data_IF_541835979956
#
_entry.id   IF_541835979956
#
_cell.length_a   1.000
_cell.length_b   1.000
_cell.length_c   1.000
_cell.angle_alpha   90.00
_cell.angle_beta   90.00
_cell.angle_gamma   90.00
#
_symmetry.space_group_name_H-M   'P 1'
#
loop_
_entity.id
_entity.type
_entity.pdbx_description
1 polymer ?
#
# COMPACT_ATOMS: atom_id res chain seq x y z
N UNK A 1 21.13 -10.05 -41.43
CA UNK A 1 19.80 -10.06 -41.20
C UNK A 1 18.91 -11.08 -40.21
N UNK A 2 19.04 -12.37 -40.34
CA UNK A 2 17.90 -13.27 -39.79
C UNK A 2 18.26 -13.07 -38.41
N UNK A 3 19.60 -12.68 -37.63
CA UNK A 3 19.60 -12.78 -36.05
C UNK A 3 19.37 -11.18 -35.74
N UNK A 4 19.41 -10.06 -36.89
CA UNK A 4 19.11 -9.16 -36.31
C UNK A 4 17.44 -9.16 -35.68
N UNK A 5 16.64 -9.80 -36.91
CA UNK A 5 14.82 -10.18 -36.40
C UNK A 5 15.11 -11.37 -35.35
N UNK A 6 16.27 -12.24 -34.94
CA UNK A 6 15.22 -13.16 -33.71
C UNK A 6 16.28 -11.81 -32.49
N UNK A 7 17.07 -11.15 -32.67
CA UNK A 7 17.20 -10.21 -31.17
C UNK A 7 16.38 -9.07 -31.03
N UNK A 8 15.45 -8.85 -31.93
CA UNK A 8 14.82 -7.73 -32.29
C UNK A 8 13.48 -8.20 -31.51
N UNK A 9 13.07 -10.22 -31.67
CA UNK A 9 12.02 -10.89 -31.62
C UNK A 9 12.47 -10.93 -29.90
N UNK A 10 13.66 -11.29 -29.53
CA UNK A 10 13.72 -11.48 -28.09
C UNK A 10 13.76 -10.20 -27.45
N UNK A 11 14.15 -9.33 -27.73
CA UNK A 11 13.78 -7.97 -26.76
C UNK A 11 12.23 -7.34 -26.91
N UNK A 12 11.79 -7.62 -27.94
CA UNK A 12 10.27 -7.13 -28.53
C UNK A 12 9.49 -8.27 -26.78
N UNK A 13 9.38 -9.42 -26.70
CA UNK A 13 8.89 -10.33 -25.80
C UNK A 13 9.57 -10.22 -24.37
N UNK A 14 10.82 -9.73 -24.11
CA UNK A 14 11.32 -9.32 -22.98
C UNK A 14 10.44 -7.94 -22.23
N UNK A 15 10.20 -7.32 -22.93
CA UNK A 15 9.33 -5.85 -23.06
C UNK A 15 8.14 -6.04 -22.75
N UNK A 16 7.43 -6.80 -23.98
CA UNK A 16 6.26 -6.98 -23.71
C UNK A 16 5.95 -7.87 -22.62
N UNK A 17 7.08 -8.69 -21.90
CA UNK A 17 6.56 -9.42 -21.22
C UNK A 17 6.57 -8.85 -19.54
N UNK A 18 7.99 -8.26 -19.25
CA UNK A 18 7.87 -7.25 -18.25
C UNK A 18 6.84 -6.75 -18.22
N UNK A 19 6.85 -5.25 -18.96
CA UNK A 19 6.06 -4.45 -18.98
C UNK A 19 4.38 -4.41 -18.81
N UNK A 20 4.08 -5.59 -18.82
CA UNK A 20 2.64 -6.09 -19.44
C UNK A 20 1.96 -7.04 -18.85
N UNK A 21 2.78 -8.17 -18.51
CA UNK A 21 2.39 -9.33 -18.87
C UNK A 21 2.89 -10.01 -17.17
N UNK A 22 4.28 -9.72 -16.39
CA UNK A 22 4.90 -10.60 -15.16
C UNK A 22 3.80 -9.94 -14.14
N UNK A 23 2.97 -8.94 -14.21
CA UNK A 23 2.65 -8.19 -13.09
C UNK A 23 1.12 -9.48 -12.89
N UNK A 24 0.44 -9.55 -14.15
CA UNK A 24 -0.84 -10.36 -13.66
C UNK A 24 -0.13 -12.16 -13.78
N UNK A 25 1.09 -12.04 -13.97
CA UNK A 25 1.85 -13.81 -13.81
C UNK A 25 1.60 -14.19 -12.37
N UNK A 26 2.68 -12.93 -11.56
CA UNK A 26 2.70 -12.95 -10.32
C UNK A 26 1.41 -13.22 -9.06
N UNK A 27 0.70 -12.07 -9.88
CA UNK A 27 -0.60 -11.92 -8.88
C UNK A 27 -1.73 -12.41 -9.07
N UNK A 28 -1.99 -13.31 -9.98
CA UNK A 28 -2.49 -14.66 -10.10
C UNK A 28 -2.92 -15.34 -9.09
N UNK A 29 -1.43 -15.73 -8.62
CA UNK A 29 -1.58 -16.08 -7.68
C UNK A 29 -1.73 -15.88 -6.30
N UNK A 30 -2.43 -14.74 -6.35
CA UNK A 30 -3.16 -14.32 -4.81
C UNK A 30 -4.32 -14.17 -4.91
N UNK A 31 -5.23 -14.93 -3.66
CA UNK A 31 -6.63 -15.18 -3.22
C UNK A 31 -7.18 -14.34 -2.13
N UNK A 32 -8.26 -13.90 -2.38
CA UNK A 32 -9.02 -13.60 -1.07
C UNK A 32 -8.68 -15.20 0.09
N UNK A 33 -8.43 -14.68 1.23
CA UNK A 33 -8.62 -15.76 2.30
C UNK A 33 -9.97 -15.82 2.22
N UNK A 34 -10.00 -17.06 2.61
CA UNK A 34 -11.88 -18.05 3.17
C UNK A 34 -11.52 -17.96 4.63
N UNK A 35 -12.53 -17.45 5.22
CA UNK A 35 -13.14 -17.36 6.64
C UNK A 35 -13.91 -18.60 6.94
N UNK A 36 -12.66 -19.81 7.65
CA UNK A 36 -13.95 -21.18 7.81
C UNK A 36 -14.32 -21.23 8.83
N UNK A 37 -15.29 -21.06 8.38
CA UNK A 37 -17.15 -20.83 9.49
C UNK A 37 -17.66 -22.29 9.70
N UNK A 38 -18.13 -22.52 10.28
CA UNK A 38 -19.35 -24.31 10.22
C UNK A 38 -20.40 -23.46 9.84
N UNK A 39 -20.81 -22.01 9.99
CA UNK A 39 -22.20 -21.56 9.43
C UNK A 39 -22.27 -20.68 8.41
N UNK A 40 -23.01 -20.74 7.30
CA UNK A 40 -22.71 -20.48 6.01
C UNK A 40 -23.30 -18.76 6.10
N UNK A 41 -23.50 -18.12 7.42
CA UNK A 41 -24.64 -17.40 7.80
C UNK A 41 -23.46 -15.64 7.40
N UNK A 42 -22.86 -15.78 6.53
CA UNK A 42 -22.85 -14.29 5.64
C UNK A 42 -22.58 -14.57 4.34
N UNK A 43 -23.76 -14.56 3.44
CA UNK A 43 -23.35 -14.42 2.13
C UNK A 43 -22.72 -13.57 1.22
N UNK A 44 -22.64 -12.60 1.71
CA UNK A 44 -20.82 -11.46 0.95
C UNK A 44 -20.15 -10.93 1.74
N UNK A 45 -19.04 -11.73 2.18
CA UNK A 45 -18.09 -10.84 2.65
C UNK A 45 -17.41 -9.77 2.75
N UNK A 46 -16.88 -8.61 2.76
CA UNK A 46 -16.39 -7.53 2.15
C UNK A 46 -14.80 -8.19 1.89
N UNK A 47 -14.20 -7.67 0.62
CA UNK A 47 -13.05 -7.94 0.27
C UNK A 47 -12.17 -6.36 0.08
N UNK A 48 -11.48 -6.26 0.91
CA UNK A 48 -10.94 -5.06 1.00
C UNK A 48 -9.39 -5.56 0.62
N UNK A 49 -8.84 -4.43 -0.19
CA UNK A 49 -7.39 -4.70 -0.82
C UNK A 49 -6.87 -3.36 0.44
N UNK A 50 -5.56 -3.56 0.98
CA UNK A 50 -4.86 -2.69 1.68
C UNK A 50 -3.53 -2.14 1.18
N UNK A 51 -3.16 -1.11 0.67
CA UNK A 51 -1.77 -0.47 0.60
C UNK A 51 -1.09 0.19 1.49
N UNK A 52 0.06 0.12 1.61
CA UNK A 52 0.58 1.82 1.85
C UNK A 52 2.01 2.12 1.49
N UNK A 53 2.54 3.52 1.69
CA UNK A 53 3.86 4.52 1.58
C UNK A 53 3.94 3.77 -0.47
N UNK A 54 2.70 4.70 -1.34
CA UNK A 54 2.93 4.61 -2.72
C UNK A 54 4.21 5.87 -2.66
N UNK A 55 4.10 6.40 -1.86
CA UNK A 55 5.15 7.26 -2.55
C UNK A 55 5.24 8.15 -3.84
N UNK A 56 4.61 8.62 -4.49
CA UNK A 56 4.60 9.19 -5.70
C UNK A 56 6.13 10.26 -6.03
N UNK A 57 6.73 10.36 -6.62
CA UNK A 57 7.63 10.90 -6.96
C UNK A 57 7.55 12.57 -7.17
N UNK A 58 8.56 13.67 -6.59
CA UNK A 58 7.99 14.95 -6.61
C UNK A 58 8.94 15.48 -7.59
N UNK A 59 8.66 16.80 -7.49
CA UNK A 59 9.02 17.89 -8.55
C UNK A 59 10.89 18.06 -7.93
N UNK A 60 11.11 18.03 -6.62
CA UNK A 60 12.43 18.25 -5.97
C UNK A 60 12.88 17.89 -6.30
N UNK A 61 12.97 16.37 -5.16
CA UNK A 61 14.06 15.46 -4.93
C UNK A 61 13.96 14.16 -6.17
N UNK A 62 13.15 14.01 -6.73
CA UNK A 62 12.13 12.83 -7.57
C UNK A 62 13.03 13.05 -8.91
N UNK A 63 14.03 12.02 -9.29
CA UNK A 63 15.24 11.68 -10.14
C UNK A 63 13.26 11.50 -11.65
N UNK A 64 13.26 12.23 -12.65
CA UNK A 64 12.38 12.48 -13.77
C UNK A 64 12.35 10.55 -14.22
N UNK A 65 13.16 10.12 -14.16
CA UNK A 65 13.48 8.43 -14.85
C UNK A 65 13.03 7.69 -13.73
N UNK A 66 13.85 7.40 -12.51
CA UNK A 66 12.98 6.99 -11.28
C UNK A 66 11.68 7.40 -11.53
N UNK A 67 10.79 8.42 -11.69
CA UNK A 67 9.85 8.71 -11.66
C UNK A 67 9.22 7.91 -12.40
N UNK A 68 9.33 7.88 -13.98
CA UNK A 68 8.75 7.66 -15.14
C UNK A 68 8.70 5.84 -14.84
N UNK A 69 10.39 4.98 -14.58
CA UNK A 69 9.89 3.76 -14.42
C UNK A 69 8.94 3.06 -12.83
N UNK A 70 9.08 3.41 -12.04
CA UNK A 70 8.64 3.33 -10.64
C UNK A 70 7.29 3.62 -10.56
N UNK A 71 7.16 4.29 -11.09
CA UNK A 71 5.81 4.67 -11.09
C UNK A 71 4.67 3.91 -12.50
N UNK A 72 5.48 3.80 -13.13
CA UNK A 72 4.94 3.07 -14.36
C UNK A 72 4.80 1.25 -14.00
N UNK A 73 5.34 0.28 -13.04
CA UNK A 73 5.37 -0.63 -12.34
C UNK A 73 4.96 -0.73 -11.04
N UNK A 74 4.48 0.43 -10.63
CA UNK A 74 3.10 0.89 -9.52
C UNK A 74 2.08 0.71 -10.31
N UNK A 75 1.90 1.53 -11.16
CA UNK A 75 0.80 1.59 -11.92
C UNK A 75 0.05 0.34 -12.36
N UNK A 76 1.31 -0.47 -13.01
CA UNK A 76 1.12 -2.06 -13.62
C UNK A 76 0.27 -2.79 -12.41
N UNK A 77 1.00 -3.12 -11.64
CA UNK A 77 0.92 -3.76 -10.32
C UNK A 77 -0.40 -3.51 -9.89
N UNK A 78 -0.93 -2.11 -9.31
CA UNK A 78 -1.48 -2.13 -8.97
C UNK A 78 -3.30 -2.70 -10.10
N UNK A 79 -2.86 -1.85 -11.46
CA UNK A 79 -4.20 -2.36 -12.59
C UNK A 79 -4.55 -3.67 -12.57
N UNK A 80 -3.44 -4.69 -12.75
CA UNK A 80 -3.46 -5.79 -12.69
C UNK A 80 -4.10 -6.86 -11.04
N UNK A 81 -3.40 -5.80 -10.26
CA UNK A 81 -4.42 -6.45 -8.94
C UNK A 81 -6.06 -6.05 -9.19
N UNK A 82 -6.29 -4.70 -9.25
CA UNK A 82 -7.57 -4.14 -9.52
C UNK A 82 -8.80 -5.59 -10.18
N UNK A 83 -8.04 -5.69 -11.82
CA UNK A 83 -8.27 -6.61 -12.20
C UNK A 83 -9.11 -7.86 -12.26
N UNK A 84 -7.77 -9.01 -11.32
CA UNK A 84 -7.34 -10.01 -11.29
C UNK A 84 -8.62 -10.44 -9.86
N UNK A 85 -8.74 -9.51 -8.86
CA UNK A 85 -8.91 -9.58 -7.65
C UNK A 85 -10.10 -9.06 -7.66
N UNK A 86 -10.50 -7.47 -7.81
CA UNK A 86 -11.96 -7.37 -7.94
C UNK A 86 -12.23 -6.61 -6.22
N UNK A 87 -11.70 -6.09 -5.93
CA UNK A 87 -11.88 -5.79 -4.34
C UNK A 87 -13.38 -4.68 -4.26
N UNK A 88 -14.00 -5.04 -3.30
CA UNK A 88 -14.69 -4.08 -2.76
C UNK A 88 -14.52 -2.88 -2.12
N UNK A 89 -13.12 -2.64 -2.03
CA UNK A 89 -13.05 -1.25 -1.10
C UNK A 89 -11.71 -1.47 -1.43
N UNK A 90 -10.46 0.00 -1.72
CA UNK A 90 -9.18 -0.10 -1.39
C UNK A 90 -8.60 0.73 -0.38
N UNK A 91 -8.16 0.80 0.31
CA UNK A 91 -7.17 1.34 1.56
C UNK A 91 -5.50 1.66 1.12
N UNK A 92 -5.10 3.19 1.29
CA UNK A 92 -4.07 3.14 1.40
C UNK A 92 -3.41 3.88 2.63
N UNK A 93 -2.68 3.58 3.30
CA UNK A 93 -2.47 3.83 4.49
C UNK A 93 -1.29 5.09 4.91
N UNK A 94 -1.62 5.71 3.98
CA UNK A 94 -0.69 7.50 3.80
C UNK A 94 0.85 7.63 3.39
N UNK A 95 1.54 7.82 2.98
CA UNK A 95 2.32 8.51 1.64
C UNK A 95 2.68 8.07 0.97
N UNK A 96 1.04 8.48 0.26
CA UNK A 96 0.83 8.83 -1.10
C UNK A 96 1.47 9.48 -1.77
N UNK A 97 2.53 10.45 -1.32
CA UNK A 97 3.00 11.43 -1.89
C UNK A 97 4.61 11.65 -1.38
N UNK A 98 5.47 11.40 -2.06
CA UNK A 98 7.12 11.94 -1.59
C UNK A 98 7.66 12.70 -0.90
N UNK A 99 6.78 14.34 -1.36
CA UNK A 99 6.73 15.36 -1.09
C UNK A 99 5.68 16.48 -0.96
N UNK A 100 4.38 15.44 0.05
CA UNK A 100 3.54 16.20 -0.34
C UNK A 100 3.55 17.34 0.73
N UNK A 101 4.05 17.30 1.55
CA UNK A 101 4.32 18.51 2.52
C UNK A 101 5.15 19.50 2.48
N UNK A 102 5.76 19.82 1.10
CA UNK A 102 6.82 20.18 0.74
C UNK A 102 6.36 21.37 -0.77
N UNK A 103 5.27 20.54 -1.26
CA UNK A 103 4.75 21.21 -2.48
C UNK A 103 3.92 22.69 -2.14
N UNK A 104 3.77 23.53 -3.38
CA UNK A 104 3.17 24.18 -3.31
C UNK A 104 1.55 23.40 -3.67
N UNK A 105 0.06 24.38 -3.17
CA UNK A 105 -1.37 23.75 -3.67
C UNK A 105 -1.30 23.53 -5.05
N UNK A 106 -1.01 24.27 -5.66
CA UNK A 106 -1.28 23.81 -7.58
C UNK A 106 -0.20 22.37 -7.71
N UNK A 107 1.04 22.50 -7.01
CA UNK A 107 1.52 21.26 -7.65
C UNK A 107 1.05 19.92 -6.44
N UNK A 108 0.57 20.11 -5.10
CA UNK A 108 -0.48 19.24 -4.73
C UNK A 108 -1.72 18.95 -5.58
N UNK A 109 -2.27 19.76 -6.20
CA UNK A 109 -3.39 19.05 -6.76
C UNK A 109 -2.76 18.52 -7.84
N UNK A 110 -1.61 18.69 -8.72
CA UNK A 110 -0.95 18.00 -9.91
C UNK A 110 -0.84 16.32 -9.35
N UNK A 111 -0.03 16.31 -8.12
CA UNK A 111 -0.04 15.12 -7.57
C UNK A 111 -1.03 14.55 -7.39
N UNK A 112 -2.12 15.16 -6.52
CA UNK A 112 -3.82 13.94 -6.36
C UNK A 112 -4.48 13.84 -7.87
N UNK A 113 -4.23 14.42 -8.86
CA UNK A 113 -4.90 14.21 -10.13
C UNK A 113 -3.97 12.94 -10.50
N UNK A 114 -2.45 13.29 -10.69
CA UNK A 114 -1.46 11.76 -11.02
C UNK A 114 -1.88 10.38 -9.98
N UNK A 115 -2.10 10.79 -9.15
CA UNK A 115 -2.33 9.42 -8.21
C UNK A 115 -3.63 9.00 -8.30
N UNK A 116 -4.95 9.88 -8.43
CA UNK A 116 -6.60 9.38 -8.96
C UNK A 116 -6.02 8.77 -10.03
N UNK A 117 -5.37 9.46 -10.82
CA UNK A 117 -5.13 8.70 -12.71
C UNK A 117 -4.32 7.10 -12.18
N UNK A 118 -3.07 7.03 -11.27
CA UNK A 118 -2.29 5.68 -11.55
C UNK A 118 -3.49 4.82 -10.58
N UNK A 119 -4.09 5.00 -9.54
CA UNK A 119 -5.38 4.33 -8.66
C UNK A 119 -6.27 4.26 -9.13
N UNK A 120 -6.75 4.27 -10.47
CA UNK A 120 -7.86 4.43 -10.51
C UNK A 120 -8.77 2.86 -11.04
N UNK A 121 -9.80 2.81 -10.55
CA UNK A 121 -10.55 1.62 -9.66
C UNK A 121 -12.12 1.68 -11.11
N UNK A 122 -12.48 0.65 -10.78
CA UNK A 122 -13.59 0.30 -11.76
C UNK A 122 -14.86 1.16 -11.11
N UNK A 123 -16.31 2.11 -11.72
CA UNK A 123 -16.67 2.29 -11.04
C UNK A 123 -18.09 1.96 -9.82
N UNK A 124 -17.95 2.56 -8.68
CA UNK A 124 -18.52 1.80 -7.64
C UNK A 124 -17.72 1.33 -6.60
N UNK A 125 -16.37 1.30 -6.98
CA UNK A 125 -15.50 0.54 -5.87
C UNK A 125 -14.79 2.16 -4.93
N UNK A 126 -14.53 2.11 -4.00
CA UNK A 126 -14.11 3.29 -3.16
C UNK A 126 -12.80 3.23 -3.32
N UNK A 127 -11.89 4.10 -3.20
CA UNK A 127 -10.44 4.19 -3.27
C UNK A 127 -10.81 5.38 -1.36
N UNK A 128 -9.90 4.86 -0.26
CA UNK A 128 -9.99 5.41 0.80
C UNK A 128 -8.46 6.10 1.24
N UNK A 129 -7.95 6.86 0.66
CA UNK A 129 -6.77 7.57 1.05
C UNK A 129 -6.38 7.97 2.08
N UNK A 130 -5.47 7.56 3.20
CA UNK A 130 -5.15 7.94 4.98
C UNK A 130 -3.56 9.37 4.60
N UNK A 131 -4.02 10.32 5.18
CA UNK A 131 -2.82 10.98 5.32
C UNK A 131 -1.60 10.40 6.20
N UNK A 132 -0.55 10.23 5.36
CA UNK A 132 0.92 9.75 6.91
C UNK A 132 1.82 11.11 6.60
N UNK A 133 3.02 11.28 7.02
CA UNK A 133 3.94 12.38 7.43
C UNK A 133 4.67 12.94 6.59
N UNK A 134 4.31 12.31 4.69
CA UNK A 134 5.02 12.86 3.82
C UNK A 134 4.01 13.49 2.98
N UNK A 135 2.84 13.52 3.30
CA UNK A 135 1.07 14.08 3.06
C UNK A 135 1.02 15.34 3.09
N UNK A 136 1.23 15.31 4.67
CA UNK A 136 0.69 16.23 5.55
C UNK A 136 2.02 16.87 7.10
N UNK A 137 3.06 16.55 6.72
CA UNK A 137 4.21 16.24 7.43
C UNK A 137 3.81 15.56 8.88
N UNK A 138 5.28 15.48 9.46
CA UNK A 138 5.06 14.66 10.74
C UNK A 138 4.33 16.17 11.68
N UNK A 139 4.04 15.45 12.87
CA UNK A 139 3.30 16.95 14.04
C UNK A 139 4.00 17.57 14.03
N UNK A 140 5.45 17.66 14.25
CA UNK A 140 6.39 19.01 14.18
C UNK A 140 5.77 20.09 13.25
N UNK A 141 5.28 19.76 11.90
CA UNK A 141 5.38 20.10 10.28
C UNK A 141 3.89 20.40 10.25
N UNK A 142 2.52 19.88 10.92
CA UNK A 142 1.42 20.24 10.77
C UNK A 142 1.30 21.33 10.79
N UNK A 143 0.38 21.87 10.28
CA UNK A 143 -0.47 22.83 9.35
C UNK A 143 -1.62 22.97 8.79
N UNK A 144 -2.34 24.05 9.41
CA UNK A 144 -3.88 23.74 8.66
C UNK A 144 -4.14 24.25 7.27
N UNK A 145 -2.86 24.31 6.39
CA UNK A 145 -2.55 24.45 5.19
C UNK A 145 -2.59 23.00 4.61
N UNK A 146 -1.87 22.06 5.20
CA UNK A 146 -1.43 21.00 4.74
C UNK A 146 -2.46 19.96 5.19
N UNK A 147 -3.10 20.07 5.50
CA UNK A 147 -4.70 19.41 6.28
C UNK A 147 -5.49 19.74 5.60
N UNK A 148 -6.04 20.96 5.56
CA UNK A 148 -7.24 21.54 4.78
C UNK A 148 -7.15 21.28 2.91
N UNK A 149 -6.35 21.75 2.30
CA UNK A 149 -5.73 21.01 1.36
C UNK A 149 -5.41 19.51 0.94
N UNK A 150 -4.83 18.68 1.74
CA UNK A 150 -5.64 17.35 1.55
C UNK A 150 -7.19 16.74 1.71
N UNK A 151 -7.58 17.27 3.05
CA UNK A 151 -9.20 17.00 3.04
C UNK A 151 -9.54 17.82 1.88
N UNK A 152 -9.57 18.48 1.27
CA UNK A 152 -10.28 19.17 0.09
C UNK A 152 -10.21 18.15 -1.30
N UNK A 153 -9.48 17.51 -0.98
CA UNK A 153 -8.93 16.48 -2.14
C UNK A 153 -9.29 15.12 -2.07
N UNK A 154 -9.20 14.29 -0.45
CA UNK A 154 -8.89 13.10 -0.57
C UNK A 154 -9.92 12.48 1.10
N UNK A 155 -10.35 13.61 1.44
CA UNK A 155 -11.46 13.38 2.87
C UNK A 155 -11.06 13.19 3.61
N UNK A 156 -10.08 12.38 4.03
CA UNK A 156 -9.26 11.87 5.28
C UNK A 156 -8.26 12.15 5.93
N UNK A 157 -8.57 13.54 6.10
CA UNK A 157 -7.10 13.97 6.69
C UNK A 157 -7.29 13.65 8.41
N UNK A 158 -7.90 13.47 8.98
CA UNK A 158 -8.59 13.27 10.36
C UNK A 158 -8.64 12.31 10.60
N UNK A 159 -9.91 12.39 11.97
CA UNK A 159 -10.38 10.81 12.23
C UNK A 159 -11.37 10.70 11.69
N UNK A 160 -11.71 9.73 10.92
CA UNK A 160 -13.15 8.93 10.60
C UNK A 160 -13.48 7.90 10.87
N UNK A 161 -15.10 7.60 10.93
CA UNK A 161 -15.64 6.56 11.16
C UNK A 161 -16.30 5.82 9.72
N UNK A 162 -15.30 5.52 9.29
CA UNK A 162 -16.04 4.77 7.59
C UNK A 162 -17.33 3.50 7.84
N UNK A 163 -17.76 3.39 7.27
CA UNK A 163 -18.88 2.21 7.53
C UNK A 163 -18.88 1.56 5.78
N UNK A 164 -18.88 0.08 5.91
CA UNK A 164 -19.02 -0.31 4.28
C UNK A 164 -19.40 -2.50 4.62
N UNK A 165 -20.59 -2.49 3.85
CA UNK A 165 -21.05 -4.10 4.35
C UNK A 165 -21.17 -4.46 5.93
N UNK A 166 -21.51 -3.03 6.56
CA UNK A 166 -21.56 -3.69 8.01
C UNK A 166 -20.25 -3.44 8.85
N UNK A 167 -19.02 -3.44 7.98
CA UNK A 167 -18.05 -3.37 8.53
C UNK A 167 -17.70 -1.37 9.19
N UNK A 168 -17.54 -1.38 10.39
CA UNK A 168 -16.95 -0.49 10.77
C UNK A 168 -15.35 -0.04 10.67
N UNK A 169 -14.54 0.88 10.14
CA UNK A 169 -13.40 1.44 10.45
C UNK A 169 -12.78 2.37 10.64
N UNK A 170 -12.06 2.51 11.76
CA UNK A 170 -11.80 3.69 12.26
C UNK A 170 -10.66 4.28 11.50
N UNK A 171 -10.78 5.13 10.99
CA UNK A 171 -9.32 5.70 10.16
C UNK A 171 -8.89 6.84 10.94
N UNK A 172 -7.60 7.21 10.99
CA UNK A 172 -6.81 7.63 12.53
C UNK A 172 -5.75 8.73 11.33
N UNK A 173 -5.89 9.77 11.31
CA UNK A 173 -4.60 10.53 10.83
C UNK A 173 -3.91 10.00 12.24
N UNK A 174 -2.10 9.62 12.21
CA UNK A 174 -1.95 9.49 13.15
C UNK A 174 -0.55 10.25 13.66
N UNK A 175 -0.21 11.24 12.92
CA UNK A 175 0.41 12.50 13.44
C UNK A 175 -0.78 13.62 14.08
N UNK A 176 -1.72 13.32 14.32
CA UNK A 176 -2.51 14.10 15.25
C UNK A 176 -2.82 13.26 16.79
N UNK A 177 -1.87 12.18 16.90
CA UNK A 177 -1.89 11.23 17.90
C UNK A 177 -0.55 11.71 19.08
N UNK A 178 0.03 12.95 19.03
CA UNK A 178 1.28 13.01 19.85
C UNK A 178 1.16 12.61 21.10
N UNK A 179 -0.32 13.36 21.61
CA UNK A 179 -0.58 13.26 23.04
C UNK A 179 0.08 14.90 23.60
N UNK A 180 0.16 16.16 23.30
CA UNK A 180 0.74 17.28 23.49
C UNK A 180 0.00 18.08 23.65
N UNK A 181 -1.05 18.24 23.39
CA UNK A 181 -2.43 19.12 23.58
C UNK A 181 -2.22 19.61 22.64
N UNK A 182 -1.96 19.46 21.56
CA UNK A 182 -1.69 20.27 20.41
C UNK A 182 -3.78 20.67 19.92
N UNK A 183 -3.95 21.73 18.89
CA UNK A 183 -4.97 21.65 18.31
C UNK A 183 -5.54 20.50 17.74
N UNK A 184 -4.48 20.01 17.02
CA UNK A 184 -5.12 19.14 15.65
C UNK A 184 -5.25 17.44 16.78
N UNK A 185 -4.55 17.45 17.80
CA UNK A 185 -4.67 16.70 18.88
C UNK A 185 -5.55 16.22 19.91
N UNK A 186 -6.28 17.58 20.45
CA UNK A 186 -7.64 17.84 20.90
C UNK A 186 -8.54 17.61 20.01
N UNK A 187 -8.61 18.11 18.66
CA UNK A 187 -9.48 17.51 17.66
C UNK A 187 -9.76 16.15 17.63
N UNK A 188 -9.06 15.58 17.22
CA UNK A 188 -8.69 14.08 16.76
C UNK A 188 -9.43 13.25 18.32
N UNK A 189 -8.90 13.48 19.33
CA UNK A 189 -9.17 12.61 20.31
C UNK A 189 -11.02 12.97 21.05
N UNK A 190 -10.92 14.70 20.74
CA UNK A 190 -12.13 14.58 20.30
C UNK A 190 -13.51 13.52 19.81
N UNK A 191 -12.84 13.44 18.55
CA UNK A 191 -13.73 13.11 17.12
C UNK A 191 -13.28 11.43 17.46
N UNK A 192 -12.35 10.46 18.48
CA UNK A 192 -12.64 9.81 18.88
C UNK A 192 -13.31 9.51 20.32
N UNK A 193 -14.13 10.23 20.80
CA UNK A 193 -14.43 10.05 21.70
C UNK A 193 -16.26 9.95 21.16
N UNK A 194 -16.46 10.75 20.27
CA UNK A 194 -17.69 11.20 19.51
C UNK A 194 -17.76 9.64 18.74
N UNK A 195 -16.75 9.34 18.11
CA UNK A 195 -16.80 7.57 17.71
C UNK A 195 -17.19 6.98 18.49
N UNK A 196 -16.41 6.35 19.78
CA UNK A 196 -16.95 5.63 21.08
C UNK A 196 -18.23 5.67 21.31
N UNK A 197 -18.66 6.79 21.30
CA UNK A 197 -19.82 7.32 21.50
C UNK A 197 -21.10 6.25 20.97
N UNK A 198 -20.32 6.99 19.34
CA UNK A 198 -21.46 6.35 18.31
C UNK A 198 -21.83 4.88 18.54
N UNK A 199 -20.23 4.51 18.48
CA UNK A 199 -19.93 2.90 18.36
C UNK A 199 -20.79 2.05 19.59
N UNK A 200 -20.79 3.18 21.17
CA UNK A 200 -21.60 2.47 21.90
C UNK A 200 -23.23 1.93 22.00
N UNK A 201 -23.63 3.42 21.31
CA UNK A 201 -24.94 3.18 21.05
C UNK A 201 -25.39 2.31 19.53
N UNK A 202 -24.35 1.62 18.57
CA UNK A 202 -24.88 0.92 18.22
C UNK A 202 -24.83 -0.60 18.81
N UNK A 203 -23.74 -0.66 19.87
CA UNK A 203 -23.50 -2.04 20.64
C UNK A 203 -25.51 -1.67 21.56
N UNK A 204 -25.44 -0.99 21.90
CA UNK A 204 -26.60 -0.69 23.25
C UNK A 204 -27.47 0.05 22.69
N UNK A 205 -28.47 -0.49 21.59
CA UNK A 205 -29.50 0.95 20.92
C UNK A 205 -30.44 0.57 22.14
N UNK A 206 -30.78 -0.13 22.93
CA UNK A 206 -31.82 -0.33 23.73
C UNK A 206 -31.71 1.03 25.08
N UNK A 207 -30.46 1.43 24.85
CA UNK A 207 -30.39 2.65 26.20
C UNK A 207 -30.77 3.94 25.91
N UNK A 208 -31.24 4.55 27.02
CA UNK A 208 -32.63 5.96 26.51
C UNK A 208 -31.69 6.71 25.84
N UNK A 209 -30.81 7.30 25.87
CA UNK A 209 -29.09 8.25 25.59
C UNK A 209 -29.55 7.55 23.76
N UNK A 210 -29.71 6.78 23.33
CA UNK A 210 -28.90 6.06 21.81
C UNK A 210 -30.19 5.81 20.90
N UNK A 211 -31.29 5.84 21.79
CA UNK A 211 -32.47 6.26 20.63
C UNK A 211 -32.71 7.04 19.54
N UNK A 212 -31.64 8.13 18.71
CA UNK A 212 -31.85 8.31 17.46
C UNK A 212 -30.43 7.67 16.94
N UNK A 213 -29.27 6.31 17.49
CA UNK A 213 -28.47 6.19 16.66
C UNK A 213 -28.84 4.47 16.44
N UNK A 214 -30.24 3.96 16.36
CA UNK A 214 -30.66 2.62 15.91
C UNK A 214 -30.48 2.16 14.45
N UNK A 215 -30.00 2.89 13.66
CA UNK A 215 -30.01 2.60 12.03
C UNK A 215 -29.16 1.85 11.99
N UNK A 216 -27.83 1.72 12.30
CA UNK A 216 -26.59 0.57 11.97
C UNK A 216 -26.37 -0.29 12.94
N UNK A 217 -26.11 -2.01 12.30
CA UNK A 217 -25.87 -2.29 13.40
C UNK A 217 -24.29 -2.18 13.79
N UNK A 218 -24.07 -3.19 14.80
CA UNK A 218 -22.77 -3.11 15.57
C UNK A 218 -21.58 -3.86 14.62
N UNK A 219 -20.83 -3.30 14.57
CA UNK A 219 -19.11 -4.17 14.47
C UNK A 219 -18.33 -4.11 15.09
N UNK A 220 -17.43 -5.00 15.59
CA UNK A 220 -16.37 -4.18 15.91
C UNK A 220 -15.49 -3.80 15.54
N UNK A 221 -14.93 -2.41 16.05
CA UNK A 221 -14.19 -1.69 14.87
C UNK A 221 -12.76 -2.38 14.99
N UNK A 222 -12.65 -1.68 13.03
CA UNK A 222 -10.88 -2.14 12.52
C UNK A 222 -10.21 -0.74 12.35
N UNK A 223 -9.49 -0.73 12.73
CA UNK A 223 -8.32 0.46 12.81
C UNK A 223 -7.50 0.20 11.56
N UNK A 224 -7.55 2.02 11.32
CA UNK A 224 -6.67 2.34 9.98
C UNK A 224 -6.13 3.70 9.96
N UNK A 225 -4.71 3.47 9.96
CA UNK A 225 -3.44 4.37 10.35
C UNK A 225 -2.52 4.20 9.46
N UNK A 226 -1.87 5.10 9.61
CA UNK A 226 -0.43 5.06 8.94
C UNK A 226 0.42 4.79 9.82
N UNK A 227 0.49 4.90 10.67
CA UNK A 227 1.75 5.17 12.00
C UNK A 227 1.45 4.07 12.68
N UNK A 228 2.28 2.72 12.63
CA UNK A 228 2.02 1.30 13.45
C UNK A 228 1.33 1.77 15.31
N UNK A 229 0.94 0.50 16.10
CA UNK A 229 0.68 1.38 17.39
C UNK A 229 1.69 1.14 17.75
N UNK A 230 2.29 1.22 19.35
CA UNK A 230 3.35 1.15 20.01
C UNK A 230 3.91 -0.35 19.98
N UNK A 231 4.99 -0.56 19.61
CA UNK A 231 5.94 -1.62 19.86
C UNK A 231 7.53 -0.96 19.60
N UNK A 232 8.12 -1.60 20.46
CA UNK A 232 10.19 -1.18 20.90
C UNK A 232 10.49 -1.66 19.77
N UNK A 233 10.31 -2.49 18.52
CA UNK A 233 10.77 -2.72 17.42
C UNK A 233 9.82 -3.88 16.67
N UNK A 234 10.21 -4.19 16.00
CA UNK A 234 9.57 -5.15 14.76
C UNK A 234 10.17 -6.75 15.47
N UNK A 235 10.94 -7.41 16.22
CA UNK A 235 11.30 -8.02 17.13
C UNK A 235 10.47 -9.26 17.36
N UNK A 236 9.26 -8.15 17.81
CA UNK A 236 7.74 -8.82 18.55
C UNK A 236 6.83 -9.20 17.11
N UNK A 237 7.56 -8.85 15.95
CA UNK A 237 6.18 -9.43 14.60
C UNK A 237 6.41 -11.36 14.57
N UNK A 238 5.73 -11.61 14.65
CA UNK A 238 5.05 -13.29 14.03
C UNK A 238 5.68 -13.71 12.79
N UNK A 239 5.53 -12.40 11.96
CA UNK A 239 6.32 -12.38 10.31
C UNK A 239 6.74 -10.90 10.07
N UNK A 240 7.81 -10.71 9.54
CA UNK A 240 8.18 -9.88 8.74
C UNK A 240 9.08 -10.08 8.18
N UNK A 241 9.22 -8.79 6.98
CA UNK A 241 10.60 -8.79 5.64
C UNK A 241 11.49 -7.74 5.76
N UNK A 242 11.99 -6.79 6.89
CA UNK A 242 12.79 -6.14 6.85
C UNK A 242 13.94 -6.25 7.42
N UNK A 243 14.97 -6.19 6.50
CA UNK A 243 16.00 -6.33 6.52
C UNK A 243 16.93 -6.54 8.15
N UNK A 244 16.85 -5.32 8.46
CA UNK A 244 17.57 -4.99 9.42
C UNK A 244 16.27 -4.59 10.80
N UNK A 245 16.19 -5.29 11.88
CA UNK A 245 15.63 -5.05 12.27
C UNK A 245 15.70 -3.69 13.40
N UNK A 246 15.40 -2.73 13.67
CA UNK A 246 15.58 -1.04 14.29
C UNK A 246 14.64 -0.86 15.78
N UNK A 247 15.27 -0.57 16.58
CA UNK A 247 14.75 0.07 17.34
C UNK A 247 13.70 1.45 17.09
N UNK A 248 12.58 1.31 17.72
CA UNK A 248 11.71 2.05 17.50
C UNK A 248 11.48 3.38 18.49
N UNK A 249 10.85 4.37 17.87
CA UNK A 249 10.76 5.94 18.58
C UNK A 249 9.41 6.13 18.50
N UNK A 250 9.13 6.38 19.73
CA UNK A 250 7.66 6.96 19.82
C UNK A 250 6.99 7.90 19.24
N UNK A 251 6.35 8.54 18.87
CA UNK A 251 5.93 10.25 18.12
C UNK A 251 6.76 9.57 16.46
N UNK A 252 7.25 9.09 16.15
CA UNK A 252 8.37 8.91 15.21
C UNK A 252 7.93 7.94 14.24
N UNK A 253 8.35 6.53 14.66
CA UNK A 253 8.08 5.51 13.85
C UNK A 253 6.67 4.64 14.09
N UNK A 254 6.36 4.78 15.59
CA UNK A 254 4.97 4.38 16.24
C UNK A 254 4.22 5.18 16.79
N UNK A 255 3.02 5.23 17.05
CA UNK A 255 1.98 5.76 17.77
C UNK A 255 2.96 5.49 19.48
N UNK A 256 3.19 6.37 20.03
CA UNK A 256 3.31 6.83 21.87
C UNK A 256 2.26 5.30 22.76
N UNK A 257 3.05 4.86 23.59
CA UNK A 257 1.95 4.26 24.35
C UNK A 257 1.05 4.84 24.80
N UNK A 258 1.25 5.54 25.33
CA UNK A 258 -0.62 6.45 25.82
C UNK A 258 -1.05 6.53 24.58
N UNK A 259 -1.39 7.09 23.48
CA UNK A 259 -2.39 6.71 22.81
C UNK A 259 -2.54 5.90 21.51
N UNK A 260 -1.53 4.99 21.77
CA UNK A 260 -1.77 3.03 21.63
C UNK A 260 -3.51 2.87 22.74
N UNK A 261 -2.67 2.95 24.05
CA UNK A 261 -4.09 2.41 25.07
C UNK A 261 -5.05 3.27 25.16
N UNK A 262 -4.87 4.50 25.02
CA UNK A 262 -6.48 5.20 24.52
C UNK A 262 -7.25 4.47 23.35
N UNK A 263 -6.44 4.61 22.20
CA UNK A 263 -7.23 3.75 21.17
C UNK A 263 -7.98 2.68 22.10
N UNK A 264 -7.33 1.78 22.39
CA UNK A 264 -7.65 0.38 23.30
C UNK A 264 -8.75 0.85 24.02
N UNK A 265 -8.72 1.69 24.83
CA UNK A 265 -10.15 2.13 25.96
C UNK A 265 -10.91 2.48 25.23
N UNK A 266 -11.14 3.41 23.89
CA UNK A 266 -11.90 4.32 23.88
C UNK A 266 -13.20 3.31 22.33
N UNK A 267 -12.17 2.53 21.86
CA UNK A 267 -12.40 1.96 20.53
C UNK A 267 -12.69 0.12 20.94
N UNK A 268 -12.05 -0.20 21.57
CA UNK A 268 -11.88 -2.08 21.47
C UNK A 268 -11.98 -2.41 20.14
N UNK A 269 -11.16 -2.12 19.21
CA UNK A 269 -11.32 -2.22 18.32
C UNK A 269 -10.34 -4.12 18.04
N UNK A 270 -10.64 -4.69 16.73
CA UNK A 270 -10.45 -6.37 16.89
C UNK A 270 -9.15 -6.94 15.65
N UNK A 271 -9.29 -5.94 15.05
CA UNK A 271 -7.82 -5.43 13.91
C UNK A 271 -7.50 -4.66 13.68
N UNK A 272 -6.17 -4.54 13.26
CA UNK A 272 -5.49 -2.89 12.89
C UNK A 272 -4.57 -3.16 11.90
N UNK A 273 -4.55 -2.54 10.90
CA UNK A 273 -3.91 -2.08 9.86
C UNK A 273 -3.07 -0.30 10.12
N UNK A 274 -1.54 -0.65 9.51
CA UNK A 274 -0.61 0.33 9.65
C UNK A 274 0.19 0.59 8.40
N UNK A 275 1.26 1.41 8.27
CA UNK A 275 1.97 1.64 6.86
C UNK A 275 3.54 2.12 7.62
N UNK A 276 3.98 3.29 7.09
CA UNK A 276 5.41 3.94 7.33
C UNK A 276 6.56 3.24 7.61
N UNK A 277 6.49 2.05 8.05
CA UNK A 277 7.92 1.50 8.32
C UNK A 277 8.40 1.15 6.71
N UNK A 278 7.82 0.89 5.62
CA UNK A 278 7.70 0.13 4.42
C UNK A 278 8.17 -1.11 4.44
N UNK A 279 7.91 -1.85 5.34
CA UNK A 279 8.51 -3.40 5.39
C UNK A 279 6.90 -3.81 6.21
N UNK A 280 6.75 -5.05 6.15
CA UNK A 280 5.95 -5.79 6.54
C UNK A 280 6.34 -6.34 8.00
N UNK A 281 5.08 -6.15 8.69
CA UNK A 281 5.27 -7.07 9.99
C UNK A 281 3.48 -7.21 10.80
N UNK A 282 3.86 -8.18 10.41
CA UNK A 282 2.39 -8.93 11.55
C UNK A 282 2.61 -9.54 13.31
N UNK A 283 2.29 -8.95 14.32
CA UNK A 283 2.28 -8.76 15.38
C UNK A 283 0.83 -8.86 15.94
N UNK A 284 0.82 -9.31 17.21
CA UNK A 284 -0.21 -9.41 18.24
C UNK A 284 -0.14 -7.95 19.15
N UNK A 285 -0.36 -6.44 18.78
CA UNK A 285 -0.05 -5.31 19.20
C UNK A 285 -0.02 -5.50 20.78
N UNK A 286 0.47 -4.47 21.75
CA UNK A 286 -0.46 -4.02 22.81
C UNK A 286 -1.52 -4.04 23.13
N UNK A 287 -2.52 -3.64 22.28
CA UNK A 287 -3.85 -4.10 22.65
C UNK A 287 -4.75 -5.37 22.55
N UNK A 288 -4.29 -6.45 22.03
CA UNK A 288 -3.76 -7.92 22.08
C UNK A 288 -4.61 -8.54 21.08
N UNK A 289 -4.79 -7.40 20.23
CA UNK A 289 -5.25 -7.87 19.03
C UNK A 289 -4.16 -8.31 17.67
N UNK A 290 -4.05 -8.58 16.78
CA UNK A 290 -3.36 -8.82 15.19
C UNK A 290 -3.62 -7.37 14.71
N UNK A 291 -2.05 -7.38 14.61
CA UNK A 291 -1.68 -5.73 13.65
C UNK A 291 -1.14 -6.25 12.53
N UNK A 292 -1.83 -5.70 11.25
CA UNK A 292 -0.30 -5.41 9.88
C UNK A 292 -0.15 -4.17 9.63
N UNK A 293 1.14 -3.90 9.89
CA UNK A 293 1.98 -3.18 8.91
C UNK A 293 2.27 -3.35 7.28
N UNK A 294 1.85 -3.16 6.81
CA UNK A 294 1.84 -3.24 5.31
C UNK A 294 2.86 -2.43 4.92
N UNK A 295 3.08 -3.80 3.76
CA UNK A 295 4.88 -3.24 3.33
C UNK A 295 4.71 -1.86 2.36
N UNK A 296 5.65 -1.16 1.99
CA UNK A 296 5.50 -0.09 1.19
C UNK A 296 5.21 -0.92 -0.40
N UNK A 297 3.97 0.09 -1.20
CA UNK A 297 3.26 -0.73 -2.60
C UNK A 297 4.41 0.01 -3.83
N UNK A 298 5.99 0.61 -3.30
CA UNK A 298 6.98 1.16 -4.15
C UNK A 298 8.19 0.56 -4.19
N UNK A 299 8.50 -0.14 -5.74
CA UNK A 299 10.05 -0.50 -5.30
C UNK A 299 11.01 0.47 -5.58
N UNK A 300 10.55 2.03 -5.30
CA UNK A 300 11.49 2.81 -4.70
C UNK A 300 12.13 3.17 -2.91
N UNK A 301 11.25 1.98 -2.31
CA UNK A 301 11.43 1.72 -0.74
C UNK A 301 11.77 0.63 -0.21
N UNK A 302 11.56 -0.53 -1.74
CA UNK A 302 11.79 -2.13 -1.07
C UNK A 302 11.69 -3.03 -2.63
N UNK A 303 12.35 -3.46 -2.62
CA UNK A 303 12.88 -4.50 -4.23
C UNK A 303 11.91 -5.45 -4.23
N UNK A 304 11.24 -5.86 -3.07
CA UNK A 304 9.90 -6.74 -2.84
C UNK A 304 8.69 -6.53 -2.77
N UNK A 305 7.92 -5.55 -3.08
CA UNK A 305 6.76 -4.40 -2.35
C UNK A 305 5.52 -6.01 -2.24
N UNK A 306 4.62 -5.35 -0.93
CA UNK A 306 3.34 -6.21 -1.10
C UNK A 306 2.15 -5.84 -0.72
N UNK A 307 1.09 -5.88 -0.35
CA UNK A 307 -0.10 -5.47 -0.20
C UNK A 307 -1.12 -6.74 0.73
N UNK A 308 -1.69 -6.46 1.18
CA UNK A 308 -2.94 -6.86 1.85
C UNK A 308 -3.94 -7.43 1.61
N UNK A 309 -4.77 -8.18 1.78
CA UNK A 309 -6.33 -8.70 1.03
C UNK A 309 -6.73 -9.31 2.79
N UNK A 310 -7.91 -8.51 2.43
CA UNK A 310 -8.49 -8.66 3.86
C UNK A 310 -10.10 -9.05 3.74
N UNK A 311 -10.43 -10.24 3.89
CA UNK A 311 -11.28 -10.90 4.17
C UNK A 311 -12.62 -10.62 5.66
N UNK A 312 -13.28 -9.57 4.86
CA UNK A 312 -13.84 -9.23 6.11
C UNK A 312 -15.40 -9.14 6.55
N UNK A 313 -15.95 -9.59 7.57
CA UNK A 313 -17.26 -10.02 7.68
C UNK A 313 -17.32 -9.02 9.17
N UNK A 314 -18.65 -8.75 9.90
CA UNK A 314 -18.94 -7.83 10.84
C UNK A 314 -18.39 -8.43 12.06
N UNK A 315 -18.08 -9.78 12.39
CA UNK A 315 -17.59 -10.35 13.45
C UNK A 315 -16.36 -11.46 13.38
N UNK A 316 -15.79 -11.36 12.31
CA UNK A 316 -14.48 -12.38 11.77
C UNK A 316 -13.84 -11.80 10.85
N UNK A 317 -12.62 -12.07 10.50
CA UNK A 317 -11.13 -11.56 9.66
C UNK A 317 -11.12 -12.62 8.99
N UNK A 318 -10.21 -12.53 7.86
CA UNK A 318 -9.08 -13.30 7.39
C UNK A 318 -7.98 -12.64 6.55
N UNK A 319 -7.33 -12.65 7.08
CA UNK A 319 -5.79 -11.75 6.02
C UNK A 319 -4.52 -12.29 5.15
N UNK A 320 -4.40 -11.60 4.20
CA UNK A 320 -3.14 -12.84 3.50
C UNK A 320 -2.77 -11.59 2.87
N UNK A 321 -1.16 -11.79 3.10
CA UNK A 321 0.14 -10.87 2.20
C UNK A 321 -0.01 -11.32 0.93
N UNK A 322 -0.34 -10.97 0.14
CA UNK A 322 0.34 -10.65 -1.91
C UNK A 322 1.59 -9.83 -2.08
N UNK A 323 2.42 -11.20 -2.71
CA UNK A 323 3.71 -10.15 -2.95
C UNK A 323 3.63 -9.92 -4.40
N UNK A 324 4.22 -8.73 -4.72
CA UNK A 324 4.22 -8.19 -5.82
C UNK A 324 5.40 -8.81 -6.94
N UNK A 325 5.48 -7.99 -7.97
CA UNK A 325 6.56 -8.50 -8.70
C UNK A 325 7.68 -8.08 -8.60
N UNK A 326 8.79 -8.65 -8.00
CA UNK A 326 10.17 -8.26 -7.60
C UNK A 326 10.92 -7.52 -8.63
N UNK A 327 11.70 -6.02 -8.23
CA UNK A 327 12.27 -5.32 -9.26
C UNK A 327 13.32 -6.24 -10.00
N UNK A 328 13.76 -7.11 -9.54
CA UNK A 328 15.30 -8.10 -9.73
C UNK A 328 14.72 -8.70 -10.79
N UNK A 329 13.47 -9.08 -10.55
CA UNK A 329 12.85 -10.55 -11.35
C UNK A 329 12.97 -9.41 -12.92
N UNK A 330 12.28 -8.01 -13.28
CA UNK A 330 12.02 -7.56 -14.15
C UNK A 330 13.79 -7.13 -14.76
N UNK A 331 14.60 -6.67 -14.05
CA UNK A 331 16.24 -6.56 -14.18
C UNK A 331 16.64 -7.85 -14.63
N UNK A 332 16.89 -9.05 -14.49
CA UNK A 332 17.46 -10.51 -14.55
C UNK A 332 16.44 -10.41 -15.91
N UNK A 333 15.38 -10.77 -16.23
CA UNK A 333 14.46 -10.77 -17.41
C UNK A 333 15.35 -10.39 -18.62
N UNK A 334 15.71 -8.60 -18.23
CA UNK A 334 16.19 -8.21 -19.98
C UNK A 334 18.06 -8.02 -20.10
N UNK A 335 18.36 -9.21 -18.86
CA UNK A 335 19.54 -8.72 -18.80
C UNK A 335 19.79 -10.24 -19.45
N UNK A 336 18.77 -11.40 -18.89
CA UNK A 336 18.77 -12.25 -19.85
C UNK A 336 18.63 -12.21 -21.21
N UNK A 337 17.67 -11.83 -21.63
CA UNK A 337 17.61 -11.12 -23.36
C UNK A 337 18.41 -10.28 -23.83
N UNK A 338 19.28 -9.63 -23.06
CA UNK A 338 20.69 -8.82 -23.61
C UNK A 338 21.56 -9.90 -23.75
N UNK A 339 22.08 -11.12 -23.03
CA UNK A 339 22.65 -12.14 -22.91
C UNK A 339 22.35 -12.96 -24.33
N UNK A 340 21.27 -13.37 -24.54
CA UNK A 340 20.72 -14.08 -25.50
C UNK A 340 21.44 -13.73 -26.81
N UNK A 341 21.13 -12.00 -27.15
CA UNK A 341 21.50 -11.37 -27.81
C UNK A 341 22.44 -11.49 -28.58
N UNK A 342 23.84 -11.25 -27.37
CA UNK A 342 25.19 -11.08 -27.52
C UNK A 342 26.01 -12.54 -27.70
N UNK A 343 24.86 -13.86 -27.26
CA UNK A 343 25.03 -14.98 -27.48
C UNK A 343 25.27 -15.33 -29.44
N UNK A 344 23.90 -14.69 -29.66
CA UNK A 344 23.75 -14.77 -31.02
C UNK A 344 24.52 -14.32 -32.04
N UNK A 345 24.76 -12.66 -31.63
CA UNK A 345 25.93 -11.67 -32.11
C UNK A 345 27.24 -12.85 -32.16
N UNK A 346 27.79 -13.25 -31.44
CA UNK A 346 28.62 -13.94 -31.56
C UNK A 346 29.12 -14.89 -31.84
N UNK A 347 28.23 -16.23 -32.35
CA UNK A 347 27.64 -16.67 -32.99
C UNK A 347 27.93 -16.66 -34.81
N UNK A 348 27.69 -15.44 -35.01
CA UNK A 348 26.96 -14.87 -36.07
C UNK A 348 28.93 -14.22 -36.90
N UNK A 349 28.65 -13.61 -35.52
CA UNK A 349 30.69 -13.28 -36.01
C UNK A 349 31.77 -14.28 -36.24
N UNK A 350 31.50 -15.41 -35.12
CA UNK A 350 32.13 -16.55 -35.49
C UNK A 350 32.01 -17.01 -36.94
N UNK A 351 30.70 -17.20 -37.20
CA UNK A 351 30.50 -17.89 -38.69
C UNK A 351 30.93 -16.97 -39.84
N UNK A 352 30.78 -15.55 -39.89
CA UNK A 352 31.53 -14.62 -40.54
C UNK A 352 33.11 -15.06 -40.58
N UNK A 353 33.50 -14.79 -39.87
CA UNK A 353 35.12 -14.75 -39.35
C UNK A 353 35.75 -15.89 -40.28
N UNK A 354 35.00 -16.96 -40.20
CA UNK A 354 35.73 -18.76 -40.87
C UNK A 354 35.44 -18.56 -42.21
N UNK A 355 33.71 -17.99 -42.75
CA UNK A 355 33.72 -17.57 -43.86
C UNK A 355 34.61 -17.00 -44.85
N UNK A 356 35.13 -15.97 -44.23
CA UNK A 356 35.77 -15.00 -44.64
C UNK A 356 37.44 -15.89 -44.65
N UNK A 357 37.78 -16.28 -43.54
CA UNK A 357 38.96 -16.60 -44.09
C UNK A 357 39.05 -18.13 -45.05
N UNK A 358 38.16 -18.62 -44.51
CA UNK A 358 37.75 -19.35 -46.28
C UNK A 358 37.64 -18.98 -47.48
N UNK A 359 36.86 -18.29 -47.62
CA UNK A 359 37.25 -17.07 -49.22
C UNK A 359 38.48 -16.84 -49.43
N UNK A 360 39.28 -16.43 -48.17
CA UNK A 360 40.50 -15.66 -48.63
C UNK A 360 42.06 -16.46 -48.77
N UNK A 361 41.74 -17.76 -48.28
CA UNK A 361 42.08 -19.04 -48.34
C UNK A 361 42.14 -19.57 -50.02
N UNK A 362 40.65 -19.82 -50.26
CA UNK A 362 40.48 -19.61 -51.86
C UNK A 362 41.03 -18.88 -53.40
N UNK A 363 41.22 -17.57 -52.38
CA UNK A 363 42.22 -16.73 -53.29
C UNK A 363 43.40 -16.61 -53.29
N UNK A 364 43.88 -17.43 -52.61
CA UNK A 364 45.38 -17.61 -52.41
C UNK A 364 46.39 -18.94 -53.22
N UNK A 365 45.26 -19.86 -53.19
CA UNK A 365 45.43 -20.80 -54.00
C UNK A 365 45.22 -20.95 -55.31
#
# INVERSE_FOLDING_TARGET
MRWMYACFVIALCALIFCEYVADFVVLQNCKWPEIRRKKKYVDDPLRAMILADTHLLGPHRGHWLDKLYREWHMKGAFQAASALLKPDVVFVLGDLFDEGDMVSEKRFEEYVWHYLQMFRLPPGVPLISIAGNHDVGFHYKMHPFFMGRFENYLNFSKVHLYTIKQIHFVIINSMSMEGDGCQFCAEAEEKLRNISSTLHCMQHPQKAECVRTRRHPYSQPILMQHFPTYRDSDKVCKEHDAPVIEAFRERFHVLSKDATDLLGDLLKPRLAFAGHSHHYCHSVNRLGIDEYTVASFSWRNKVDPSFMLATLTPDDYEVYKCKMLPQQFVYNSYMSAALACLVLIFLQLKKYIKRHYELSRLKRE
#
